data_IF_311934046173
#
_entry.id   IF_311934046173
#
_cell.length_a   1.000
_cell.length_b   1.000
_cell.length_c   1.000
_cell.angle_alpha   90.00
_cell.angle_beta   90.00
_cell.angle_gamma   90.00
#
_symmetry.space_group_name_H-M   'P 1'
#
loop_
_entity.id
_entity.type
_entity.pdbx_description
1 polymer ?
#
# COMPACT_ATOMS: atom_id res chain seq x y z
N UNK A 1 10.24 -4.28 -17.89
CA UNK A 1 8.86 -3.75 -18.46
C UNK A 1 7.69 -4.48 -17.83
N UNK A 2 7.72 -5.60 -18.32
CA UNK A 2 6.68 -6.72 -18.52
C UNK A 2 5.43 -6.20 -17.01
N UNK A 3 5.92 -6.40 -15.78
CA UNK A 3 5.92 -6.23 -14.65
C UNK A 3 4.83 -5.00 -14.40
N UNK A 4 5.10 -3.96 -14.76
CA UNK A 4 4.69 -2.95 -14.46
C UNK A 4 3.23 -2.76 -14.97
N UNK A 5 3.02 -2.67 -16.26
CA UNK A 5 1.70 -3.17 -17.30
C UNK A 5 0.58 -3.67 -16.47
N UNK A 6 0.94 -4.74 -16.04
CA UNK A 6 0.70 -5.84 -14.89
C UNK A 6 -0.47 -5.01 -13.82
N UNK A 7 0.82 -4.81 -13.18
CA UNK A 7 0.45 -3.84 -11.59
C UNK A 7 -0.61 -2.63 -12.01
N UNK A 8 -0.33 -2.10 -13.34
CA UNK A 8 -1.37 -1.07 -13.48
C UNK A 8 -2.37 -1.51 -13.78
N UNK A 9 -2.49 -2.56 -14.66
CA UNK A 9 -3.89 -3.37 -14.90
C UNK A 9 -4.92 -3.92 -13.34
N UNK A 10 -4.16 -4.24 -12.56
CA UNK A 10 -4.77 -4.91 -11.12
C UNK A 10 -4.66 -3.12 -10.48
N UNK A 11 -4.23 -2.76 -10.20
CA UNK A 11 -4.88 -1.19 -10.10
C UNK A 11 -6.28 -0.78 -10.58
N UNK A 12 -6.11 -0.82 -12.14
CA UNK A 12 -7.41 -0.24 -12.55
C UNK A 12 -8.22 -1.49 -12.24
N UNK A 13 -8.23 -2.62 -12.34
CA UNK A 13 -9.12 -3.61 -12.05
C UNK A 13 -9.67 -3.55 -10.29
N UNK A 14 -8.94 -2.65 -9.22
CA UNK A 14 -9.65 -2.80 -8.04
C UNK A 14 -9.06 -3.45 -7.31
N UNK A 15 -8.48 -4.49 -7.97
CA UNK A 15 -7.83 -5.66 -6.88
C UNK A 15 -6.26 -5.22 -6.15
N UNK A 16 -5.81 -4.02 -6.03
CA UNK A 16 -5.26 -3.38 -5.48
C UNK A 16 -4.89 -2.22 -5.35
N UNK A 17 -3.85 -1.57 -4.27
CA UNK A 17 -4.00 -0.32 -3.97
C UNK A 17 -2.60 0.32 -4.02
N UNK A 18 -2.30 1.47 -3.70
CA UNK A 18 -1.41 2.11 -3.40
C UNK A 18 -1.20 2.16 -2.03
N UNK A 19 -0.24 1.53 -1.07
CA UNK A 19 0.24 1.90 0.09
C UNK A 19 1.36 2.88 0.13
N UNK A 20 1.08 3.83 1.42
CA UNK A 20 2.12 4.60 1.73
C UNK A 20 2.43 4.40 3.15
N UNK A 21 2.28 3.22 3.44
CA UNK A 21 3.00 2.70 4.56
C UNK A 21 4.19 2.63 4.61
N UNK A 22 5.11 3.13 5.21
CA UNK A 22 6.86 2.82 5.37
C UNK A 22 7.13 1.58 6.30
N UNK A 23 8.09 1.23 5.64
CA UNK A 23 8.45 -0.56 5.76
C UNK A 23 8.65 -0.76 7.48
N UNK A 24 8.95 0.52 8.13
CA UNK A 24 8.74 0.39 9.85
C UNK A 24 7.14 0.22 10.50
N UNK A 25 6.06 0.92 9.69
CA UNK A 25 5.08 0.58 10.38
C UNK A 25 4.18 -0.62 9.53
N UNK A 26 5.05 -1.09 8.54
CA UNK A 26 4.12 -3.01 7.68
C UNK A 26 5.15 -4.01 8.89
N UNK A 27 6.43 -3.54 9.64
CA UNK A 27 7.17 -4.24 9.99
C UNK A 27 6.03 -4.48 11.52
N UNK A 28 5.82 -2.97 11.91
CA UNK A 28 4.76 -3.23 13.20
C UNK A 28 3.75 -3.99 13.56
N UNK A 29 2.97 -3.38 11.94
CA UNK A 29 1.60 -4.63 12.00
C UNK A 29 1.99 -6.14 12.14
N UNK A 30 2.58 -6.33 11.05
CA UNK A 30 3.11 -7.90 10.86
C UNK A 30 3.40 -8.19 12.40
N UNK A 31 3.98 -7.75 13.40
CA UNK A 31 4.59 -7.87 14.70
C UNK A 31 3.02 -7.98 15.89
N UNK A 32 2.33 -6.92 15.44
CA UNK A 32 1.14 -6.75 16.10
C UNK A 32 0.35 -7.99 15.70
N UNK A 33 0.40 -8.89 14.55
CA UNK A 33 -0.77 -9.28 13.40
C UNK A 33 0.09 -10.81 14.36
N UNK A 34 1.15 -11.05 14.08
CA UNK A 34 1.60 -12.15 15.16
C UNK A 34 1.58 -12.48 16.33
N UNK A 35 1.65 -11.09 16.82
CA UNK A 35 0.64 -11.13 18.97
C UNK A 35 -0.63 -11.66 19.08
N UNK A 36 -1.37 -10.94 17.55
CA UNK A 36 -3.12 -11.28 18.10
C UNK A 36 -2.80 -12.60 16.99
N UNK A 37 -2.10 -13.55 16.59
CA UNK A 37 -2.36 -14.58 15.98
C UNK A 37 -3.49 -14.43 14.73
N UNK A 38 -3.09 -12.94 14.00
CA UNK A 38 -4.20 -13.07 12.83
C UNK A 38 -3.13 -13.12 11.71
N UNK A 39 -3.71 -13.51 10.06
CA UNK A 39 -2.88 -13.68 9.20
C UNK A 39 -2.15 -12.83 9.05
N UNK A 40 -0.63 -13.09 8.39
CA UNK A 40 0.62 -12.33 8.01
C UNK A 40 -0.05 -11.25 6.89
N UNK A 41 -1.05 -11.59 6.38
CA UNK A 41 -1.49 -10.08 5.57
C UNK A 41 -2.59 -9.43 6.06
N UNK A 42 -2.52 -9.48 7.28
CA UNK A 42 -3.56 -8.09 8.16
C UNK A 42 -2.38 -7.14 7.93
N UNK A 43 -3.03 -6.39 6.79
CA UNK A 43 -2.59 -4.58 6.69
C UNK A 43 -3.16 -4.30 7.03
N UNK A 44 -4.03 -3.27 7.93
CA UNK A 44 -4.92 -2.45 8.57
C UNK A 44 -6.08 -1.78 7.57
N UNK A 45 -5.07 -1.69 5.72
CA UNK A 45 -6.34 -1.37 5.17
C UNK A 45 -6.49 0.17 5.15
N UNK A 46 -5.66 0.93 6.09
CA UNK A 46 -5.84 2.61 5.80
C UNK A 46 -6.28 3.10 5.00
N UNK A 47 -5.02 2.49 3.95
CA UNK A 47 -4.92 3.44 2.27
C UNK A 47 -5.86 2.42 1.44
N UNK A 48 -6.21 1.52 1.65
CA UNK A 48 -7.74 0.57 0.92
C UNK A 48 -9.01 1.61 1.09
N UNK A 49 -9.03 2.08 1.77
CA UNK A 49 -10.38 2.96 2.09
C UNK A 49 -9.95 4.31 1.38
N UNK A 50 -8.61 4.99 1.11
CA UNK A 50 -8.54 6.55 0.90
C UNK A 50 -8.96 6.77 -0.37
N UNK A 51 -9.21 7.98 -0.20
CA UNK A 51 -9.67 8.33 -1.30
C UNK A 51 -8.46 8.61 -2.41
N UNK A 52 -8.68 8.74 -4.07
CA UNK A 52 -7.43 9.45 -4.86
C UNK A 52 -6.87 10.50 -4.28
N UNK A 53 -7.91 11.83 -3.74
CA UNK A 53 -7.57 12.88 -3.76
C UNK A 53 -6.39 13.14 -2.50
N UNK A 54 -6.85 12.04 -1.34
CA UNK A 54 -5.63 11.52 -0.13
C UNK A 54 -4.28 11.09 -0.42
N UNK A 55 -4.66 9.87 -1.66
CA UNK A 55 -3.37 9.65 -2.12
C UNK A 55 -2.53 10.60 -2.96
N UNK A 56 -3.47 11.70 -3.92
CA UNK A 56 -2.73 13.01 -4.51
C UNK A 56 -1.83 13.53 -3.89
N UNK A 57 -1.95 14.11 -2.66
CA UNK A 57 -1.78 14.63 -1.48
C UNK A 57 -0.79 14.27 -0.20
N UNK A 58 -0.74 12.85 -0.34
CA UNK A 58 0.42 12.13 0.55
C UNK A 58 1.56 12.07 -0.58
N UNK A 59 1.27 11.83 -2.56
CA UNK A 59 2.49 12.08 -3.07
C UNK A 59 3.13 13.48 -3.41
N UNK A 60 2.07 14.09 -2.96
CA UNK A 60 2.41 15.86 -3.11
C UNK A 60 3.50 16.13 -2.13
N UNK A 61 3.15 15.64 -0.94
CA UNK A 61 3.56 15.98 0.47
C UNK A 61 5.17 15.12 0.65
N UNK A 62 5.42 13.58 -0.19
CA UNK A 62 6.22 12.89 -0.25
C UNK A 62 7.65 13.57 -1.28
N UNK A 63 7.28 14.15 -2.06
CA UNK A 63 8.14 15.36 -2.88
C UNK A 63 8.50 14.26 -4.37
N UNK A 64 8.75 14.55 -5.13
CA UNK A 64 9.50 14.44 -6.30
C UNK A 64 10.91 13.58 -6.34
N UNK A 65 11.30 13.67 -5.00
CA UNK A 65 13.23 13.48 -5.35
C UNK A 65 13.36 11.71 -4.35
N UNK A 66 12.84 11.64 -4.12
CA UNK A 66 12.79 10.10 -3.24
C UNK A 66 11.61 8.94 -3.76
N UNK A 67 12.81 7.87 -4.23
CA UNK A 67 11.85 6.91 -4.94
C UNK A 67 10.90 6.32 -4.26
N UNK A 68 9.94 6.58 -5.45
CA UNK A 68 8.29 6.14 -5.37
C UNK A 68 8.36 4.50 -4.32
N UNK A 69 8.79 4.66 -3.28
CA UNK A 69 8.35 3.18 -2.57
C UNK A 69 7.13 3.03 -2.39
N UNK A 70 5.40 3.18 -3.45
CA UNK A 70 4.92 2.87 -2.24
C UNK A 70 4.51 1.02 -3.15
N UNK A 71 3.96 0.40 -2.42
CA UNK A 71 3.99 -0.97 -2.19
C UNK A 71 2.12 -0.95 -2.66
N UNK A 72 1.59 -2.02 -4.23
CA UNK A 72 0.78 -2.50 -4.44
C UNK A 72 0.29 -3.30 -2.97
N UNK A 73 -0.56 -3.17 -2.29
CA UNK A 73 -1.38 -4.33 -1.71
C UNK A 73 -2.84 -4.66 -2.00
N UNK A 74 -2.85 -6.05 -2.22
CA UNK A 74 -4.14 -6.59 -2.43
C UNK A 74 -4.78 -6.22 -1.75
N UNK A 75 -6.73 -6.04 -2.52
CA UNK A 75 -8.21 -5.63 -1.71
C UNK A 75 -8.18 -7.18 -1.81
N UNK A 76 -8.94 -7.38 -0.61
CA UNK A 76 -9.39 -9.11 -0.35
C UNK A 76 -10.75 -8.59 -1.11
#
# INVERSE_FOLDING_TARGET
ALYKQFAEKLLQSGHVYRCFCSNEELEKMKEIAKLKQLPPDFYTGRWASATEEEVVEELAKRGPSTHTDFEYQKRR
#
